data_IF_566028369498
#
_entry.id   IF_566028369498
#
_cell.length_a   1.000
_cell.length_b   1.000
_cell.length_c   1.000
_cell.angle_alpha   90.00
_cell.angle_beta   90.00
_cell.angle_gamma   90.00
#
_symmetry.space_group_name_H-M   'P 1'
#
loop_
_entity.id
_entity.type
_entity.pdbx_description
1 polymer ?
#
# COMPACT_ATOMS: atom_id res chain seq x y z
N UNK A 1 -5.82 -17.71 14.35
CA UNK A 1 -4.99 -17.50 13.69
C UNK A 1 -4.62 -16.13 13.67
N UNK A 2 -3.72 -15.53 14.60
CA UNK A 2 -3.64 -14.42 14.30
C UNK A 2 -2.12 -13.79 13.88
N UNK A 3 -2.45 -12.95 12.92
CA UNK A 3 -1.09 -12.43 12.30
C UNK A 3 -0.59 -11.50 13.13
N UNK A 4 0.25 -11.83 13.76
CA UNK A 4 1.18 -10.87 15.09
C UNK A 4 2.10 -10.46 13.75
N UNK A 5 1.69 -9.41 14.13
CA UNK A 5 3.00 -8.37 13.44
C UNK A 5 4.13 -7.96 14.57
N UNK A 6 5.68 -8.69 13.09
CA UNK A 6 6.63 -8.66 13.51
C UNK A 6 8.04 -7.86 13.22
N UNK A 7 7.88 -6.91 14.06
CA UNK A 7 8.77 -5.58 13.50
C UNK A 7 10.22 -5.93 13.02
N UNK A 8 11.17 -6.99 13.15
CA UNK A 8 12.12 -7.30 12.81
C UNK A 8 11.69 -8.27 11.11
N UNK A 9 11.04 -8.78 10.77
CA UNK A 9 10.50 -9.43 9.94
C UNK A 9 9.75 -8.08 8.82
N UNK A 10 10.17 -7.34 8.40
CA UNK A 10 9.89 -5.97 7.64
C UNK A 10 11.08 -5.06 7.49
N UNK A 11 12.33 -5.25 6.71
CA UNK A 11 13.23 -4.72 6.66
C UNK A 11 13.03 -3.91 4.99
N UNK A 12 13.27 -2.78 5.10
CA UNK A 12 13.43 -1.98 3.82
C UNK A 12 14.03 -3.17 2.85
N UNK A 13 12.95 -3.19 1.44
CA UNK A 13 13.12 -4.42 0.47
C UNK A 13 12.85 -5.76 0.72
N UNK A 14 11.72 -6.10 1.87
CA UNK A 14 11.35 -7.54 2.10
C UNK A 14 10.30 -7.96 0.86
N UNK A 15 9.65 -6.94 0.93
CA UNK A 15 8.57 -7.11 -0.01
C UNK A 15 8.93 -6.25 -1.47
N UNK A 16 8.87 -7.75 -2.50
CA UNK A 16 8.92 -6.86 -3.45
C UNK A 16 7.72 -6.23 -4.69
N UNK A 17 8.35 -5.13 -5.14
CA UNK A 17 7.33 -4.33 -6.01
C UNK A 17 6.42 -5.23 -6.86
N UNK A 18 5.10 -4.36 -6.89
CA UNK A 18 4.21 -5.23 -7.64
C UNK A 18 4.56 -5.52 -9.41
N UNK A 19 5.21 -4.78 -9.80
CA UNK A 19 5.91 -5.02 -10.99
C UNK A 19 7.37 -5.02 -11.08
N UNK A 20 8.15 -6.50 -10.62
CA UNK A 20 9.73 -6.26 -10.42
C UNK A 20 11.17 -5.64 -12.02
N UNK A 21 11.54 -5.12 -11.26
CA UNK A 21 12.53 -4.28 -13.01
C UNK A 21 13.05 -5.59 -13.46
N UNK A 22 13.01 -5.69 -14.95
CA UNK A 22 13.67 -6.44 -15.59
C UNK A 22 12.91 -7.82 -15.71
N UNK A 23 11.38 -8.26 -15.22
CA UNK A 23 10.58 -9.17 -15.64
C UNK A 23 9.96 -8.74 -16.79
N UNK A 24 9.46 -10.11 -17.54
CA UNK A 24 8.39 -9.76 -18.68
C UNK A 24 6.94 -9.81 -18.52
N UNK A 25 6.93 -10.90 -17.82
CA UNK A 25 5.28 -11.39 -17.98
C UNK A 25 5.15 -12.17 -16.28
N UNK A 26 5.85 -10.93 -15.27
CA UNK A 26 5.31 -11.47 -13.76
C UNK A 26 4.82 -10.30 -12.69
N UNK A 27 3.99 -10.32 -12.06
CA UNK A 27 3.30 -9.53 -11.29
C UNK A 27 3.29 -10.12 -10.03
N UNK A 28 3.29 -9.19 -8.97
CA UNK A 28 3.32 -9.54 -7.40
C UNK A 28 2.01 -8.77 -6.93
N UNK A 29 1.05 -9.54 -6.42
CA UNK A 29 -0.19 -8.83 -5.83
C UNK A 29 -0.22 -9.12 -4.51
N UNK A 30 -1.53 -8.21 -3.72
CA UNK A 30 -2.16 -8.88 -2.23
C UNK A 30 -0.39 -8.38 -1.22
N UNK A 31 -1.06 -8.45 -0.22
CA UNK A 31 -0.52 -7.49 0.98
C UNK A 31 0.69 -7.72 1.52
N UNK A 32 1.87 -8.62 0.69
CA UNK A 32 2.88 -8.53 1.23
C UNK A 32 3.92 -7.70 -0.06
N UNK A 33 3.28 -6.77 -1.31
CA UNK A 33 4.07 -6.50 -2.19
C UNK A 33 4.62 -4.94 -1.30
N UNK A 34 5.28 -4.28 -2.47
CA UNK A 34 5.51 -2.73 -1.62
C UNK A 34 4.95 -2.05 -2.13
N UNK A 35 4.35 -0.94 -2.19
CA UNK A 35 3.47 -0.24 -2.31
C UNK A 35 3.78 1.12 -1.45
N UNK A 36 3.87 2.03 -1.75
CA UNK A 36 4.33 3.93 -0.71
C UNK A 36 2.96 4.43 -0.22
N UNK A 37 3.17 4.81 0.95
CA UNK A 37 1.87 5.53 1.65
C UNK A 37 0.29 4.62 1.63
N UNK A 38 0.66 3.24 1.63
CA UNK A 38 -0.93 2.45 1.49
C UNK A 38 -0.61 1.34 3.22
N UNK A 39 -1.47 1.28 2.92
CA UNK A 39 -1.84 0.27 4.58
C UNK A 39 -2.33 -1.24 4.08
N UNK A 40 -1.27 -2.03 4.47
CA UNK A 40 -1.55 -3.89 4.52
C UNK A 40 -2.83 -4.02 5.33
N UNK A 41 -3.34 -5.29 5.41
CA UNK A 41 -4.50 -5.49 5.88
C UNK A 41 -5.83 -4.96 5.72
N UNK A 42 -5.92 -4.61 3.95
CA UNK A 42 -6.99 -4.31 3.70
C UNK A 42 -7.16 -4.50 2.34
N UNK A 43 -8.80 -4.29 1.74
CA UNK A 43 -8.74 -4.89 0.79
C UNK A 43 -8.21 -3.83 -0.46
N UNK A 44 -8.31 -2.81 -0.43
CA UNK A 44 -8.20 -1.41 -0.78
C UNK A 44 -6.52 -1.93 -1.30
N UNK A 45 -6.00 -2.28 -0.23
CA UNK A 45 -4.24 -2.15 -0.83
C UNK A 45 -4.02 -3.63 -1.79
N UNK A 46 -4.98 -5.08 -1.78
CA UNK A 46 -4.77 -5.63 -2.15
C UNK A 46 -5.35 -5.11 -3.92
N UNK A 47 -6.20 -4.85 -4.10
CA UNK A 47 -7.04 -4.29 -5.17
C UNK A 47 -6.06 -2.96 -5.93
N UNK A 48 -5.31 -2.64 -5.79
CA UNK A 48 -4.08 -1.45 -5.92
C UNK A 48 -3.26 -2.25 -6.57
N UNK A 49 -2.59 -2.90 -5.64
CA UNK A 49 -1.46 -3.70 -6.12
C UNK A 49 -2.00 -4.69 -7.48
N UNK A 50 -2.76 -5.02 -7.52
CA UNK A 50 -3.83 -6.01 -8.88
C UNK A 50 -3.68 -4.77 -9.80
N UNK A 51 -4.22 -3.50 -9.77
CA UNK A 51 -4.47 -2.47 -10.63
C UNK A 51 -2.91 -1.84 -10.95
N UNK A 52 -1.95 -1.98 -10.04
CA UNK A 52 -0.99 -1.09 -10.70
C UNK A 52 0.15 -2.77 -11.32
N UNK A 53 0.01 -3.82 -11.06
CA UNK A 53 0.43 -4.88 -11.93
C UNK A 53 0.01 -5.12 -13.63
N UNK A 54 -1.71 -5.01 -13.50
CA UNK A 54 -1.99 -5.11 -15.02
C UNK A 54 -1.60 -4.51 -15.75
N UNK A 55 -1.99 -2.34 -15.16
CA UNK A 55 -2.01 -1.21 -15.90
C UNK A 55 -0.22 -1.45 -16.08
N UNK A 56 0.84 -0.98 -15.79
CA UNK A 56 1.92 -1.46 -15.84
C UNK A 56 2.26 -2.52 -16.68
N UNK A 57 1.92 -4.16 -16.68
CA UNK A 57 1.88 -5.04 -17.71
C UNK A 57 1.58 -4.77 -19.39
N UNK A 58 -0.07 -4.15 -18.84
CA UNK A 58 -0.75 -4.08 -20.23
C UNK A 58 -0.59 -2.54 -20.80
N UNK A 59 0.42 -2.17 -20.55
CA UNK A 59 0.81 -0.48 -20.84
C UNK A 59 -0.47 0.51 -20.87
N UNK A 60 -1.21 0.12 -20.10
CA UNK A 60 -2.77 1.02 -19.76
C UNK A 60 -2.24 2.36 -19.14
N UNK A 61 -2.19 3.48 -20.05
CA UNK A 61 -2.40 4.57 -19.98
C UNK A 61 -3.50 5.48 -18.90
N UNK A 62 -3.61 4.51 -17.68
CA UNK A 62 -4.67 5.20 -16.61
C UNK A 62 -4.23 5.57 -15.74
N UNK A 63 -4.24 6.90 -14.87
CA UNK A 63 -4.11 6.97 -13.41
C UNK A 63 -4.33 6.21 -12.61
N UNK A 64 -3.58 5.38 -11.43
CA UNK A 64 -4.39 4.77 -10.43
C UNK A 64 -4.84 6.09 -9.27
N UNK A 65 -5.80 5.84 -8.77
CA UNK A 65 -6.33 6.38 -7.98
C UNK A 65 -5.37 6.79 -6.74
N UNK A 66 -5.24 8.20 -6.08
CA UNK A 66 -4.15 8.56 -4.72
C UNK A 66 -4.76 8.24 -3.74
N UNK A 67 -3.86 8.10 -2.37
CA UNK A 67 -4.39 7.44 -1.31
C UNK A 67 -4.43 8.49 -0.23
N UNK A 68 -6.12 8.51 0.53
CA UNK A 68 -6.62 9.86 0.61
C UNK A 68 -5.37 10.70 2.22
N UNK A 69 -4.99 11.37 1.82
CA UNK A 69 -3.83 12.02 3.03
C UNK A 69 -4.28 12.50 4.05
N UNK A 70 -4.93 11.75 4.83
CA UNK A 70 -6.23 12.51 6.09
C UNK A 70 -5.31 13.51 7.44
N UNK A 71 -3.96 12.03 7.73
CA UNK A 71 -3.46 12.67 8.90
C UNK A 71 -2.70 14.18 8.09
N UNK A 72 -2.86 14.48 6.80
CA UNK A 72 -2.10 15.67 6.76
C UNK A 72 -2.75 17.07 7.00
N UNK A 73 -4.66 16.90 7.13
CA UNK A 73 -5.53 17.68 7.47
C UNK A 73 -5.43 18.13 8.79
N UNK A 74 -5.14 19.49 9.20
CA UNK A 74 -5.37 20.33 10.52
C UNK A 74 -6.60 19.36 11.59
N UNK A 75 -7.69 20.00 10.63
CA UNK A 75 -8.93 19.47 11.15
C UNK A 75 -8.75 17.98 11.71
N UNK A 76 -8.31 16.57 10.88
CA UNK A 76 -8.11 15.31 11.95
C UNK A 76 -6.93 15.57 12.47
N UNK A 77 -5.74 16.60 12.85
CA UNK A 77 -5.08 16.36 13.61
C UNK A 77 -5.26 17.20 14.93
N UNK A 78 -6.09 18.33 15.33
CA UNK A 78 -6.51 18.41 16.23
C UNK A 78 -7.90 17.78 16.68
N UNK A 79 -8.63 16.92 16.06
CA UNK A 79 -9.50 16.16 16.30
C UNK A 79 -8.77 14.93 17.24
N UNK A 80 -7.64 14.48 16.76
CA UNK A 80 -6.83 13.40 17.63
C UNK A 80 -6.39 13.91 18.41
N UNK A 81 -5.64 14.97 18.71
CA UNK A 81 -5.14 15.55 19.72
C UNK A 81 -6.47 15.47 20.85
N UNK A 82 -7.48 15.92 20.80
CA UNK A 82 -8.56 16.13 21.80
C UNK A 82 -9.02 14.72 22.05
N UNK A 83 -9.16 13.89 20.84
CA UNK A 83 -9.62 12.39 21.20
C UNK A 83 -8.65 11.59 22.22
N UNK A 84 -7.44 11.95 22.19
CA UNK A 84 -6.15 11.30 22.67
C UNK A 84 -6.27 11.79 24.14
N UNK A 85 -6.67 12.61 24.74
CA UNK A 85 -6.82 12.94 25.91
C UNK A 85 -8.20 13.26 26.58
N UNK A 86 -9.17 12.61 25.97
CA UNK A 86 -10.76 12.35 26.33
C UNK A 86 -10.80 11.05 26.71
#
# INVERSE_FOLDING_TARGET
MGLVWDPEANAVNDRPLPVPTGVKNLGFISQFVEIDDDVVFTVEYSVRAAQMAVYQRLGIERKIPLITQNSKSLKVQLDVVTKSFT
#
